data_IF_930974351732
#
_entry.id   IF_930974351732
#
_cell.length_a   1.000
_cell.length_b   1.000
_cell.length_c   1.000
_cell.angle_alpha   90.00
_cell.angle_beta   90.00
_cell.angle_gamma   90.00
#
_symmetry.space_group_name_H-M   'P 1'
#
loop_
_entity.id
_entity.type
_entity.pdbx_description
1 polymer ?
#
# COMPACT_ATOMS: atom_id res chain seq x y z
N UNK A 1 -13.70 -19.06 -1.60
CA UNK A 1 -13.96 -17.33 -1.34
C UNK A 1 -12.51 -16.92 -2.71
N UNK A 2 -13.05 -16.57 -3.36
CA UNK A 2 -12.08 -16.01 -4.54
C UNK A 2 -11.14 -14.75 -3.68
N UNK A 3 -9.41 -14.52 -3.31
CA UNK A 3 -8.94 -13.33 -2.94
C UNK A 3 -9.46 -12.04 -4.46
N UNK A 4 -10.25 -11.69 -3.98
CA UNK A 4 -10.42 -10.04 -4.87
C UNK A 4 -9.11 -9.54 -4.57
N UNK A 5 -8.53 -8.89 -5.30
CA UNK A 5 -7.03 -8.39 -5.46
C UNK A 5 -7.10 -6.72 -6.27
N UNK A 6 -7.07 -5.86 -5.61
CA UNK A 6 -7.37 -4.10 -5.64
C UNK A 6 -5.79 -3.90 -5.68
N UNK A 7 -6.11 -2.92 -6.51
CA UNK A 7 -4.89 -1.59 -7.39
C UNK A 7 -5.29 -0.30 -6.39
N UNK A 8 -4.27 0.26 -5.40
CA UNK A 8 -4.38 1.50 -4.57
C UNK A 8 -3.50 2.11 -4.74
N UNK A 9 -4.02 3.26 -5.25
CA UNK A 9 -2.83 4.43 -5.33
C UNK A 9 -2.38 5.56 -4.10
N UNK A 10 -1.22 5.21 -3.61
CA UNK A 10 -0.47 5.35 -2.20
C UNK A 10 0.22 6.20 -2.53
N UNK A 11 0.83 7.62 -1.75
CA UNK A 11 2.23 7.91 -1.31
C UNK A 11 3.05 6.97 -0.51
N UNK A 12 4.38 7.13 -0.73
CA UNK A 12 5.05 6.10 -0.27
C UNK A 12 6.12 7.18 1.08
N UNK A 13 5.73 6.99 2.59
CA UNK A 13 6.68 7.60 2.98
C UNK A 13 8.16 7.35 3.43
N UNK A 14 8.24 6.08 3.61
CA UNK A 14 9.52 5.49 3.85
C UNK A 14 9.67 4.02 3.04
N UNK A 15 10.34 3.28 3.10
CA UNK A 15 11.21 2.29 2.21
C UNK A 15 12.04 2.02 3.44
N UNK A 16 11.14 0.03 3.33
CA UNK A 16 12.74 -1.21 4.66
C UNK A 16 13.22 -1.94 3.54
N UNK A 17 13.76 -2.91 3.76
CA UNK A 17 14.33 -4.12 3.28
C UNK A 17 12.71 -4.77 2.66
N UNK A 18 12.01 -4.64 4.21
CA UNK A 18 10.23 -5.97 3.69
C UNK A 18 9.27 -5.06 3.54
N UNK A 19 9.22 -3.49 4.09
CA UNK A 19 8.03 -3.11 3.83
C UNK A 19 8.25 -1.68 3.16
N UNK A 20 6.69 -1.28 2.76
CA UNK A 20 6.91 0.43 2.63
C UNK A 20 5.54 0.67 3.82
N UNK A 21 5.86 2.19 3.95
CA UNK A 21 5.17 3.03 4.62
C UNK A 21 4.08 3.87 3.67
N UNK A 22 3.03 3.39 3.79
CA UNK A 22 2.33 4.33 2.78
C UNK A 22 0.76 4.75 2.93
N UNK A 23 0.69 6.00 2.37
CA UNK A 23 -0.86 6.10 2.43
C UNK A 23 -1.87 6.39 1.42
N UNK A 24 -3.20 6.81 1.34
CA UNK A 24 -3.92 6.65 0.40
C UNK A 24 -4.26 8.19 0.24
N UNK A 25 -3.86 9.41 1.38
CA UNK A 25 -4.68 10.56 1.19
C UNK A 25 -3.08 11.21 1.14
N UNK A 26 -1.77 11.08 1.31
CA UNK A 26 -1.01 11.54 1.57
C UNK A 26 -0.36 12.12 3.05
N UNK A 27 -1.16 11.76 3.48
CA UNK A 27 -0.77 11.81 5.01
C UNK A 27 -0.11 10.95 6.19
N UNK A 28 1.18 11.33 6.57
CA UNK A 28 2.03 10.32 7.03
C UNK A 28 1.85 10.20 8.36
N UNK A 29 0.77 10.89 8.88
CA UNK A 29 0.50 10.06 10.14
C UNK A 29 -0.18 9.35 10.54
N UNK A 30 -1.16 8.96 8.95
CA UNK A 30 -2.29 7.87 9.45
C UNK A 30 -1.49 6.91 7.95
N UNK A 31 -0.26 6.68 8.13
CA UNK A 31 0.75 5.64 6.67
C UNK A 31 0.53 4.38 7.95
N UNK A 32 0.89 3.57 6.85
CA UNK A 32 0.57 1.99 6.93
C UNK A 32 1.23 1.24 6.51
N UNK A 33 2.03 0.58 7.05
CA UNK A 33 3.74 -0.45 7.39
C UNK A 33 2.67 -1.93 5.96
N UNK A 34 3.14 -1.96 4.65
CA UNK A 34 2.74 -2.77 3.94
C UNK A 34 3.87 -3.24 3.96
N UNK A 35 3.68 -5.01 4.00
CA UNK A 35 5.04 -6.07 3.93
C UNK A 35 4.81 -6.15 2.25
N UNK A 36 6.01 -6.40 1.75
CA UNK A 36 6.42 -6.14 0.53
C UNK A 36 6.02 -7.84 -0.16
N UNK A 37 6.20 -8.88 0.80
CA UNK A 37 5.80 -10.19 1.08
C UNK A 37 4.26 -10.34 0.21
N UNK A 38 3.39 -9.57 0.54
CA UNK A 38 2.19 -9.89 0.47
C UNK A 38 1.33 -8.57 -0.29
N UNK A 39 2.24 -7.64 -0.98
CA UNK A 39 1.67 -6.53 -1.87
C UNK A 39 3.00 -6.80 -3.33
N UNK A 40 2.51 -6.12 -4.38
CA UNK A 40 3.13 -5.66 -5.39
C UNK A 40 3.13 -4.00 -5.58
N UNK A 41 4.45 -3.78 -5.61
CA UNK A 41 4.59 -2.30 -5.56
C UNK A 41 5.20 -1.68 -6.75
N UNK A 42 4.26 -0.86 -7.55
CA UNK A 42 4.84 -0.21 -8.56
C UNK A 42 4.65 1.71 -8.38
N UNK A 43 5.84 1.71 -8.46
CA UNK A 43 6.51 2.78 -8.20
C UNK A 43 5.89 3.76 -9.30
N UNK A 44 5.52 5.04 -9.31
CA UNK A 44 4.82 5.91 -9.72
C UNK A 44 5.60 7.34 -9.84
N UNK A 45 5.72 8.54 -10.56
CA UNK A 45 6.40 9.46 -10.46
C UNK A 45 5.85 10.83 -9.03
N UNK A 46 6.87 11.41 -8.53
CA UNK A 46 6.52 12.02 -7.17
C UNK A 46 6.39 11.36 -5.71
N UNK A 47 7.14 10.42 -6.07
CA UNK A 47 6.87 9.73 -4.69
C UNK A 47 5.32 9.25 -3.95
N UNK A 48 4.53 9.01 -5.67
CA UNK A 48 3.25 7.79 -5.73
C UNK A 48 3.48 6.66 -5.89
N UNK A 49 2.85 5.99 -5.60
CA UNK A 49 2.44 4.39 -5.94
C UNK A 49 2.14 3.62 -6.23
N UNK A 50 1.25 2.23 -7.34
CA UNK A 50 0.22 1.82 -6.98
C UNK A 50 0.57 0.61 -6.57
N UNK A 51 -0.27 0.25 -5.38
CA UNK A 51 -0.20 -1.38 -4.57
C UNK A 51 -1.33 -1.73 -4.96
N UNK A 52 -0.88 -3.26 -5.37
CA UNK A 52 -1.36 -4.41 -5.39
C UNK A 52 -1.60 -5.20 -4.20
N UNK A 53 -3.24 -5.47 -3.83
CA UNK A 53 -3.10 -6.82 -2.99
C UNK A 53 -4.55 -6.93 -2.90
N UNK A 54 -4.53 -8.22 -1.79
CA UNK A 54 -5.84 -8.92 -1.64
C UNK A 54 -6.65 -7.73 -0.35
N UNK A 55 -8.21 -7.65 -1.51
CA UNK A 55 -8.81 -6.81 -0.75
C UNK A 55 -8.85 -6.84 1.20
N UNK A 56 -9.51 -7.95 1.49
CA UNK A 56 -9.19 -8.02 3.06
C UNK A 56 -7.77 -7.85 3.80
N UNK A 57 -6.58 -7.33 2.95
CA UNK A 57 -5.64 -7.12 3.61
C UNK A 57 -5.54 -5.67 3.59
N UNK A 58 -6.15 -4.65 2.03
CA UNK A 58 -6.71 -3.37 2.32
C UNK A 58 -7.46 -3.16 2.87
N UNK A 59 -8.42 -3.65 3.74
CA UNK A 59 -9.62 -3.50 4.63
C UNK A 59 -9.05 -3.28 6.10
N UNK A 60 -8.28 -4.51 6.71
CA UNK A 60 -7.61 -4.54 7.84
C UNK A 60 -6.62 -3.63 7.75
N UNK A 61 -5.92 -2.88 6.86
CA UNK A 61 -4.82 -2.00 7.05
C UNK A 61 -5.76 -0.23 6.84
N UNK A 62 -7.28 -0.54 6.48
CA UNK A 62 -7.33 0.58 6.59
C UNK A 62 -7.05 1.90 5.49
N UNK A 63 -7.12 0.81 4.13
CA UNK A 63 -7.01 1.63 2.98
C UNK A 63 -7.68 1.51 2.15
N UNK A 64 -9.06 1.20 2.31
CA UNK A 64 -10.22 1.28 2.06
C UNK A 64 -11.69 1.18 2.84
#
# INVERSE_FOLDING_TARGET
MKSDVIDIAVQIHARTDRAILASDDGDKDKAVWLPLSQVEVEIGQGGTATVTMPEWLAIDKGLV
#
